data_IF_801508948185
#
_entry.id   IF_801508948185
#
_cell.length_a   1.000
_cell.length_b   1.000
_cell.length_c   1.000
_cell.angle_alpha   90.00
_cell.angle_beta   90.00
_cell.angle_gamma   90.00
#
_symmetry.space_group_name_H-M   'P 1'
#
loop_
_entity.id
_entity.type
_entity.pdbx_description
1 polymer ?
#
# COMPACT_ATOMS: atom_id res chain seq x y z
N UNK A 1 13.26 -10.15 1.38
CA UNK A 1 12.33 -8.68 1.74
C UNK A 1 13.98 -7.77 0.65
N UNK A 2 14.93 -8.01 1.82
CA UNK A 2 15.88 -6.90 1.53
C UNK A 2 17.09 -6.61 -0.47
N UNK A 3 16.18 -7.73 -0.50
CA UNK A 3 16.55 -7.89 -2.39
C UNK A 3 15.74 -7.41 -3.26
N UNK A 4 14.44 -6.91 -2.91
CA UNK A 4 13.42 -6.09 -3.59
C UNK A 4 14.35 -5.05 -4.13
N UNK A 5 14.07 -4.52 -5.39
CA UNK A 5 14.15 -3.58 -6.59
C UNK A 5 13.64 -2.31 -5.53
N UNK A 6 12.66 -2.14 -5.10
CA UNK A 6 11.54 -1.30 -4.86
C UNK A 6 12.32 -0.63 -3.04
N UNK A 7 12.25 -2.02 -2.37
CA UNK A 7 13.62 -1.91 -0.80
C UNK A 7 14.70 -1.26 -0.89
N UNK A 8 15.57 -1.96 -2.17
CA UNK A 8 16.49 -1.33 -2.02
C UNK A 8 16.81 0.46 -3.17
N UNK A 9 16.01 0.65 -3.99
CA UNK A 9 15.55 1.88 -4.52
C UNK A 9 15.34 2.57 -3.00
N UNK A 10 14.24 2.45 -1.99
CA UNK A 10 14.24 3.45 -1.09
C UNK A 10 15.35 3.52 0.14
N UNK A 11 15.72 2.17 0.31
CA UNK A 11 17.37 2.54 1.01
C UNK A 11 17.83 3.32 0.67
N UNK A 12 18.07 3.40 -0.75
CA UNK A 12 19.54 4.33 -1.27
C UNK A 12 18.92 5.60 -1.06
N UNK A 13 17.36 6.08 -0.85
CA UNK A 13 17.08 7.54 -0.72
C UNK A 13 17.92 7.74 0.60
N UNK A 14 17.66 6.79 1.58
CA UNK A 14 18.28 7.37 2.66
C UNK A 14 19.93 6.80 3.06
N UNK A 15 20.52 6.52 2.08
CA UNK A 15 21.94 6.33 1.48
C UNK A 15 22.57 5.42 2.62
N UNK A 16 21.34 4.23 2.82
CA UNK A 16 21.27 2.99 3.57
C UNK A 16 21.24 1.62 2.64
N UNK A 17 22.52 0.78 2.94
CA UNK A 17 22.30 -0.60 2.34
C UNK A 17 21.37 -1.57 2.93
N UNK A 18 21.08 -2.00 4.38
CA UNK A 18 20.29 -2.56 4.57
C UNK A 18 19.18 -1.78 5.70
N UNK A 19 17.83 -2.44 5.43
CA UNK A 19 16.93 -2.32 6.14
C UNK A 19 17.25 -1.79 8.01
N UNK A 20 17.95 -2.60 8.40
CA UNK A 20 19.07 -3.17 10.01
C UNK A 20 19.25 -1.66 10.37
N UNK A 21 20.20 -1.29 8.96
CA UNK A 21 21.07 0.19 9.48
C UNK A 21 20.38 1.30 9.50
N UNK A 22 18.76 1.18 9.15
CA UNK A 22 17.98 2.45 9.34
C UNK A 22 17.07 2.10 10.60
N UNK A 23 16.51 0.79 10.67
CA UNK A 23 15.75 0.62 11.77
C UNK A 23 16.22 0.50 13.28
N UNK A 24 17.58 0.06 13.08
CA UNK A 24 18.61 -0.34 14.30
C UNK A 24 18.12 0.82 15.40
N UNK A 25 18.25 2.24 15.24
CA UNK A 25 17.76 2.90 16.12
C UNK A 25 16.91 3.42 16.53
N UNK A 26 15.75 3.07 15.29
CA UNK A 26 13.91 3.27 15.92
C UNK A 26 13.66 1.82 16.66
N UNK A 27 14.42 0.81 16.97
CA UNK A 27 13.48 -0.32 18.03
C UNK A 27 13.21 0.23 19.46
N UNK A 28 14.17 1.19 19.62
CA UNK A 28 13.30 1.77 21.18
C UNK A 28 11.73 2.23 21.26
N UNK A 29 11.13 1.07 22.47
CA UNK A 29 9.87 1.56 23.02
C UNK A 29 9.36 3.44 23.02
N UNK A 30 10.44 3.79 23.22
CA UNK A 30 10.09 5.10 24.06
C UNK A 30 10.26 5.87 22.64
N UNK A 31 10.46 5.76 21.98
CA UNK A 31 10.23 6.64 20.64
C UNK A 31 8.87 6.58 20.02
N UNK A 32 7.81 5.36 20.74
CA UNK A 32 6.46 5.33 20.22
C UNK A 32 5.97 6.84 20.55
N UNK A 33 4.76 7.34 19.89
CA UNK A 33 3.98 8.64 19.96
C UNK A 33 4.54 9.87 19.33
N UNK A 34 4.56 10.68 19.97
CA UNK A 34 4.62 12.17 19.39
C UNK A 34 5.03 12.83 20.39
N UNK A 35 5.46 13.92 19.87
CA UNK A 35 6.23 14.90 20.92
C UNK A 35 5.42 16.17 21.06
N UNK A 36 5.41 17.37 22.07
CA UNK A 36 4.82 18.91 22.10
C UNK A 36 4.38 19.23 20.56
N UNK A 37 5.35 19.07 19.47
CA UNK A 37 4.53 19.43 18.32
C UNK A 37 3.93 18.88 17.08
N UNK A 38 3.30 17.51 17.86
CA UNK A 38 2.85 16.14 17.29
C UNK A 38 3.96 15.95 16.58
N UNK A 39 4.54 15.92 16.38
CA UNK A 39 6.03 15.09 15.85
C UNK A 39 6.42 13.48 16.01
N UNK A 40 6.23 12.81 15.45
CA UNK A 40 6.78 11.48 15.71
C UNK A 40 8.16 11.53 16.53
N UNK A 41 8.73 11.03 17.20
CA UNK A 41 9.51 10.76 17.83
C UNK A 41 11.08 10.00 17.05
N UNK A 42 10.44 9.37 16.23
CA UNK A 42 11.02 8.45 15.10
C UNK A 42 11.10 9.25 14.31
N UNK A 43 10.92 10.06 13.52
CA UNK A 43 11.36 11.07 12.58
C UNK A 43 12.42 11.96 13.37
N UNK A 44 12.41 12.45 14.67
CA UNK A 44 13.44 12.71 15.17
C UNK A 44 14.85 11.89 15.08
N UNK A 45 14.78 10.78 15.66
CA UNK A 45 15.69 9.95 15.67
C UNK A 45 16.10 9.61 14.05
N UNK A 46 15.27 9.36 13.16
CA UNK A 46 15.57 9.54 11.71
C UNK A 46 16.31 10.52 11.44
N UNK A 47 15.97 11.57 11.36
CA UNK A 47 16.31 12.59 10.95
C UNK A 47 18.11 13.32 11.64
N UNK A 48 18.24 13.09 13.02
CA UNK A 48 19.28 12.88 13.86
C UNK A 48 20.57 11.93 12.93
N UNK A 49 20.03 10.62 13.00
CA UNK A 49 20.88 9.42 12.29
C UNK A 49 21.21 10.18 10.82
N UNK A 50 20.14 10.43 9.68
CA UNK A 50 20.66 10.85 8.61
C UNK A 50 20.98 12.35 8.24
N UNK A 51 21.36 13.36 9.34
CA UNK A 51 21.79 14.20 8.79
C UNK A 51 22.66 14.54 8.10
N UNK A 52 22.35 15.30 6.81
CA UNK A 52 23.59 15.06 5.36
C UNK A 52 23.70 13.61 5.20
N UNK A 53 23.56 12.89 5.05
CA UNK A 53 23.36 11.50 4.28
C UNK A 53 22.33 11.08 3.34
N UNK A 54 20.88 11.58 3.89
CA UNK A 54 20.24 11.32 3.10
C UNK A 54 19.55 12.21 1.94
N UNK A 55 19.28 11.82 0.92
CA UNK A 55 18.62 12.40 -0.32
C UNK A 55 17.65 13.33 -0.52
N UNK A 56 16.86 13.21 0.53
CA UNK A 56 15.67 13.50 0.89
C UNK A 56 15.61 14.63 1.48
N UNK A 57 15.03 16.33 0.74
CA UNK A 57 15.28 16.97 1.94
C UNK A 57 14.30 16.76 3.14
N UNK A 58 15.22 17.68 4.35
CA UNK A 58 14.53 17.49 5.54
C UNK A 58 12.60 17.74 5.68
N UNK A 59 12.53 18.79 5.52
CA UNK A 59 11.64 19.74 5.33
C UNK A 59 10.43 18.47 4.46
N UNK A 60 10.51 17.75 3.56
CA UNK A 60 9.73 16.91 3.32
C UNK A 60 9.56 15.69 3.80
N UNK A 61 10.60 15.21 4.58
CA UNK A 61 10.45 14.41 5.49
C UNK A 61 9.59 14.47 6.62
N UNK A 62 9.26 16.03 6.75
CA UNK A 62 8.93 16.58 8.20
C UNK A 62 7.13 16.69 7.46
N UNK A 63 6.70 16.81 6.26
CA UNK A 63 5.71 16.54 5.78
C UNK A 63 5.21 15.51 5.53
N UNK A 64 6.10 14.36 5.41
CA UNK A 64 5.42 13.36 5.07
C UNK A 64 4.65 12.64 6.61
N UNK A 65 5.93 12.99 7.57
CA UNK A 65 5.51 12.71 8.81
C UNK A 65 3.90 13.21 9.41
N UNK A 66 4.03 14.50 9.34
CA UNK A 66 2.74 15.30 9.23
C UNK A 66 1.44 15.12 8.92
N UNK A 67 1.56 14.50 7.59
CA UNK A 67 0.99 13.53 7.40
C UNK A 67 0.35 12.32 7.72
N UNK A 68 1.05 11.40 8.16
CA UNK A 68 0.52 10.21 9.10
C UNK A 68 0.32 10.90 10.08
N UNK A 69 0.76 11.98 11.23
CA UNK A 69 -0.14 12.47 11.99
C UNK A 69 -1.28 12.70 11.51
N UNK A 70 -1.59 12.87 10.76
CA UNK A 70 -2.95 13.70 10.08
C UNK A 70 -3.88 12.37 10.09
N UNK A 71 -3.32 11.48 9.21
CA UNK A 71 -4.15 9.99 9.28
C UNK A 71 -4.12 9.38 10.38
N UNK A 72 -3.24 8.99 11.47
CA UNK A 72 -3.37 8.74 12.85
C UNK A 72 -4.75 9.33 13.39
N UNK A 73 -4.57 10.75 13.76
CA UNK A 73 -5.59 11.35 14.19
C UNK A 73 -7.11 11.19 13.60
N UNK A 74 -7.18 11.11 12.16
CA UNK A 74 -8.89 10.63 11.85
C UNK A 74 -8.83 9.31 12.30
N UNK A 75 -8.17 8.55 12.36
CA UNK A 75 -8.31 6.63 12.62
C UNK A 75 -8.51 6.93 14.27
N UNK A 76 -8.10 7.94 14.94
CA UNK A 76 -8.09 7.92 16.01
C UNK A 76 -9.69 8.40 16.52
N UNK A 77 -10.44 9.50 15.48
CA UNK A 77 -11.83 9.94 16.10
C UNK A 77 -12.66 8.80 16.79
N UNK A 78 -12.81 8.21 16.38
CA UNK A 78 -13.91 7.19 16.39
C UNK A 78 -13.43 5.83 17.73
N UNK A 79 -12.23 5.45 17.82
CA UNK A 79 -11.59 5.14 18.96
C UNK A 79 -11.32 5.56 19.87
N UNK A 80 -11.26 6.80 19.84
CA UNK A 80 -11.40 7.65 21.42
C UNK A 80 -13.06 7.89 21.66
N UNK A 81 -13.38 8.57 20.55
CA UNK A 81 -15.02 8.30 21.52
C UNK A 81 -15.47 7.21 21.83
N UNK A 82 -15.25 5.96 21.54
CA UNK A 82 -15.54 4.83 21.98
C UNK A 82 -14.45 3.77 23.43
N UNK A 83 -14.28 4.44 23.99
CA UNK A 83 -12.96 4.56 25.38
C UNK A 83 -12.06 3.42 24.58
N UNK A 84 -11.15 3.11 23.29
CA UNK A 84 -10.66 2.26 23.01
C UNK A 84 -9.04 2.97 22.98
N UNK A 85 -7.98 2.01 22.76
CA UNK A 85 -6.90 2.74 22.94
C UNK A 85 -6.50 3.53 21.68
N UNK A 86 -5.84 4.68 21.66
CA UNK A 86 -5.72 5.16 20.32
C UNK A 86 -4.33 4.67 19.91
N UNK A 87 -4.62 4.79 18.33
CA UNK A 87 -3.54 4.04 17.44
C UNK A 87 -1.65 4.84 18.06
N UNK A 88 -1.14 3.90 18.08
CA UNK A 88 0.52 4.58 18.31
C UNK A 88 1.46 3.77 17.55
N UNK A 89 2.16 3.92 16.67
CA UNK A 89 2.69 3.07 15.81
C UNK A 89 3.87 2.59 16.22
N UNK A 90 4.26 1.44 16.10
CA UNK A 90 5.41 0.77 15.76
C UNK A 90 6.56 1.14 14.86
N UNK A 91 8.36 1.06 15.53
CA UNK A 91 8.89 1.35 14.37
C UNK A 91 9.05 1.17 13.03
N UNK A 92 8.41 -0.10 12.84
CA UNK A 92 8.26 -1.16 11.27
C UNK A 92 6.92 -0.31 10.49
N UNK A 93 6.07 -0.63 11.74
CA UNK A 93 4.54 0.37 10.67
C UNK A 93 4.73 2.02 9.98
N UNK A 94 5.31 2.68 11.00
CA UNK A 94 5.78 4.11 11.01
C UNK A 94 6.74 4.50 9.65
N UNK A 95 8.18 3.21 9.74
CA UNK A 95 8.51 3.15 8.33
C UNK A 95 7.51 2.73 7.29
N UNK A 96 6.70 1.92 7.02
CA UNK A 96 5.76 1.20 6.04
C UNK A 96 4.87 2.91 5.56
N UNK A 97 4.90 3.44 6.53
CA UNK A 97 3.76 4.64 6.14
C UNK A 97 5.00 5.69 5.37
N UNK A 98 5.90 5.66 6.11
CA UNK A 98 7.00 7.00 5.87
C UNK A 98 7.07 6.56 4.15
N UNK A 99 7.57 4.81 4.07
CA UNK A 99 8.36 4.43 2.86
C UNK A 99 6.78 4.61 1.68
N UNK A 100 5.78 4.50 1.88
CA UNK A 100 4.57 4.74 0.95
C UNK A 100 4.57 6.05 0.65
N UNK A 101 4.63 6.90 1.67
CA UNK A 101 4.73 8.52 1.33
C UNK A 101 5.43 8.81 0.41
N UNK A 102 6.73 8.51 0.39
CA UNK A 102 7.59 8.90 -0.76
C UNK A 102 7.34 7.92 -2.20
N UNK A 103 7.34 6.96 -1.83
CA UNK A 103 6.29 5.77 -3.10
C UNK A 103 5.50 7.11 -3.81
N UNK A 104 4.26 7.37 -3.16
CA UNK A 104 2.82 8.01 -3.86
C UNK A 104 3.34 9.20 -4.47
N UNK A 105 3.88 10.01 -2.91
CA UNK A 105 4.54 11.38 -4.09
C UNK A 105 5.29 11.39 -5.15
N UNK A 106 6.22 10.47 -5.25
CA UNK A 106 7.22 10.38 -7.15
C UNK A 106 5.80 9.63 -7.88
N UNK A 107 5.26 8.79 -7.65
CA UNK A 107 4.30 8.00 -8.29
C UNK A 107 2.92 9.29 -8.94
N UNK A 108 2.60 10.18 -8.32
CA UNK A 108 1.90 11.09 -8.62
C UNK A 108 2.96 12.30 -9.25
N UNK A 109 3.68 12.76 -8.67
CA UNK A 109 4.41 13.87 -9.15
C UNK A 109 5.10 13.43 -10.65
N UNK A 110 6.10 12.78 -10.66
CA UNK A 110 6.67 12.38 -11.83
C UNK A 110 7.21 10.69 -11.76
N UNK A 111 6.13 10.08 -12.87
CA UNK A 111 6.40 8.62 -12.56
C UNK A 111 7.78 8.23 -13.11
N UNK A 112 7.66 9.10 -14.28
CA UNK A 112 8.56 8.73 -15.16
C UNK A 112 10.42 8.68 -14.26
N UNK A 113 10.55 9.43 -13.35
CA UNK A 113 11.96 9.29 -12.89
C UNK A 113 11.83 8.09 -11.84
N UNK A 114 10.41 8.17 -11.19
CA UNK A 114 10.28 6.84 -10.53
C UNK A 114 11.00 5.43 -10.87
N UNK A 115 10.49 5.44 -12.40
CA UNK A 115 10.60 4.17 -13.34
C UNK A 115 11.90 4.75 -13.40
N UNK A 116 13.00 5.28 -13.81
CA UNK A 116 14.19 5.53 -14.57
C UNK A 116 15.05 5.09 -13.12
N UNK A 117 14.62 5.73 -11.71
CA UNK A 117 15.00 5.47 -10.28
C UNK A 117 15.41 3.77 -10.13
N UNK A 118 13.87 3.30 -10.51
CA UNK A 118 13.85 1.70 -9.94
C UNK A 118 14.85 0.96 -11.14
N UNK A 119 14.67 1.12 -12.59
CA UNK A 119 15.39 0.37 -13.87
C UNK A 119 17.02 1.03 -13.51
N UNK A 120 17.45 2.13 -12.87
CA UNK A 120 18.97 2.34 -12.44
C UNK A 120 18.63 0.85 -10.84
N UNK A 121 18.19 0.99 -10.48
CA UNK A 121 18.56 -0.24 -9.10
C UNK A 121 18.40 -1.84 -9.92
N UNK A 122 17.58 -2.21 -10.69
CA UNK A 122 17.59 -3.30 -11.49
C UNK A 122 18.79 -3.52 -11.90
N UNK A 123 19.34 -2.84 -12.71
CA UNK A 123 20.26 -2.58 -13.18
C UNK A 123 21.87 -2.94 -12.17
N UNK A 124 21.92 -2.35 -11.14
CA UNK A 124 22.78 -2.86 -9.52
C UNK A 124 22.00 -4.04 -9.39
N UNK A 125 20.83 -4.48 -9.18
CA UNK A 125 20.91 -6.21 -8.59
C UNK A 125 20.83 -7.01 -9.74
N UNK A 126 21.13 -6.75 -11.25
CA UNK A 126 21.58 -7.81 -12.26
C UNK A 126 22.48 -7.77 -12.43
N UNK A 127 23.73 -6.83 -11.79
CA UNK A 127 25.19 -6.73 -12.34
C UNK A 127 26.36 -8.71 -11.94
N UNK A 128 25.75 -9.11 -11.08
CA UNK A 128 26.69 -10.30 -10.72
C UNK A 128 25.48 -11.16 -10.92
N UNK A 129 24.36 -11.06 -11.57
CA UNK A 129 23.64 -12.41 -11.96
C UNK A 129 23.26 -12.66 -13.60
N UNK A 130 22.96 -14.14 -13.30
CA UNK A 130 23.46 -14.85 -15.52
C UNK A 130 21.59 -14.86 -15.68
N UNK A 131 21.41 -14.39 -16.84
CA UNK A 131 20.40 -14.99 -17.55
C UNK A 131 19.97 -16.63 -17.11
N UNK A 132 19.06 -17.28 -16.38
CA UNK A 132 17.83 -16.62 -16.49
C UNK A 132 17.26 -15.60 -15.07
N UNK A 133 18.45 -15.64 -14.53
CA UNK A 133 18.33 -15.06 -12.63
C UNK A 133 17.85 -13.75 -13.36
N UNK A 134 18.07 -13.04 -14.13
CA UNK A 134 18.08 -11.33 -14.36
C UNK A 134 16.81 -11.06 -14.16
N UNK A 135 16.27 -9.78 -13.63
CA UNK A 135 15.20 -8.90 -13.45
C UNK A 135 15.27 -8.12 -14.99
N UNK A 136 13.68 -8.40 -15.19
CA UNK A 136 13.86 -7.35 -16.56
C UNK A 136 13.05 -6.08 -16.18
N UNK A 137 14.27 -5.30 -16.44
CA UNK A 137 13.84 -3.64 -16.25
C UNK A 137 11.79 -3.15 -16.69
N UNK A 138 12.16 -1.98 -16.09
CA UNK A 138 10.82 -1.65 -16.64
C UNK A 138 10.78 -0.79 -17.93
N UNK A 139 9.30 -0.80 -18.99
CA UNK A 139 9.97 -0.31 -20.50
C UNK A 139 9.62 1.31 -20.31
N UNK A 140 10.60 1.66 -20.39
CA UNK A 140 11.28 3.34 -20.66
C UNK A 140 10.17 4.22 -21.76
N UNK A 141 9.85 3.07 -22.77
CA UNK A 141 8.98 3.49 -24.26
C UNK A 141 7.00 3.99 -23.50
N UNK A 142 7.20 2.98 -22.41
CA UNK A 142 5.83 2.87 -22.32
C UNK A 142 5.43 3.99 -21.24
N UNK A 143 3.90 3.95 -21.15
CA UNK A 143 3.37 4.78 -20.26
C UNK A 143 4.09 3.87 -18.65
N UNK A 144 4.26 4.92 -17.39
CA UNK A 144 4.90 4.78 -16.33
C UNK A 144 4.11 4.08 -15.55
N UNK A 145 2.82 5.01 -15.79
CA UNK A 145 1.84 4.52 -14.22
C UNK A 145 1.28 3.07 -14.57
N UNK A 146 0.66 2.54 -15.54
CA UNK A 146 0.58 1.33 -15.53
C UNK A 146 1.30 0.14 -14.80
N UNK A 147 2.67 0.38 -15.28
CA UNK A 147 3.65 -0.05 -14.81
C UNK A 147 3.92 0.15 -13.19
N UNK A 148 3.67 1.02 -12.56
CA UNK A 148 3.91 1.46 -11.22
C UNK A 148 3.08 1.15 -10.46
N UNK A 149 2.10 0.77 -10.74
CA UNK A 149 0.61 1.12 -10.08
C UNK A 149 -0.12 0.22 -8.61
N UNK A 150 1.36 -0.55 -8.36
CA UNK A 150 0.92 -1.53 -7.07
C UNK A 150 1.97 -1.65 -6.20
N UNK A 151 1.69 -1.63 -5.40
CA UNK A 151 2.58 -1.84 -3.95
C UNK A 151 2.11 -3.46 -3.41
N UNK A 152 3.01 -3.82 -2.74
CA UNK A 152 2.57 -5.22 -1.76
C UNK A 152 3.41 -5.06 -0.54
N UNK A 153 2.88 -5.07 0.49
CA UNK A 153 3.39 -5.45 1.96
C UNK A 153 2.90 -6.86 2.42
N UNK A 154 4.56 -7.28 2.67
CA UNK A 154 4.88 -8.18 3.54
C UNK A 154 4.80 -8.34 4.94
N UNK A 155 4.06 -8.61 5.32
CA UNK A 155 3.72 -8.53 7.25
C UNK A 155 3.29 -9.52 7.64
N UNK A 156 3.57 -9.81 8.62
CA UNK A 156 3.74 -11.18 9.97
C UNK A 156 2.19 -10.67 10.40
N UNK A 157 1.34 -11.85 10.79
CA UNK A 157 0.25 -11.66 10.98
C UNK A 157 0.45 -11.38 12.40
N UNK A 158 -0.54 -10.61 13.14
CA UNK A 158 -1.11 -9.75 13.96
C UNK A 158 0.35 -8.25 13.75
N UNK A 159 1.07 -8.03 13.40
CA UNK A 159 1.80 -6.84 12.41
C UNK A 159 0.74 -5.74 12.43
N UNK A 160 -0.85 -5.80 12.36
CA UNK A 160 -1.25 -4.25 12.33
C UNK A 160 -1.28 -3.86 10.45
N UNK A 161 -1.65 -4.92 9.88
CA UNK A 161 -2.08 -5.30 8.09
C UNK A 161 -3.61 -4.03 8.02
N UNK A 162 -4.22 -4.56 9.02
CA UNK A 162 -5.94 -3.45 8.62
C UNK A 162 -6.22 -2.20 8.89
N UNK A 163 -4.51 -1.85 10.00
CA UNK A 163 -4.66 -0.51 10.53
C UNK A 163 -3.83 0.58 9.43
N UNK A 164 -2.63 -0.48 8.84
CA UNK A 164 -1.44 0.18 7.71
C UNK A 164 -2.47 -0.11 6.11
N UNK A 165 -3.73 -0.92 5.87
CA UNK A 165 -4.82 -0.94 4.91
C UNK A 165 -5.21 0.46 5.09
N UNK A 166 -6.02 0.84 6.26
CA UNK A 166 -6.90 2.12 6.48
C UNK A 166 -6.14 3.26 6.31
N UNK A 167 -4.70 3.02 6.95
CA UNK A 167 -3.75 4.58 6.33
C UNK A 167 -3.62 4.77 5.06
N UNK A 168 -3.42 3.93 4.07
CA UNK A 168 -3.20 3.73 3.04
C UNK A 168 -4.22 4.41 2.21
N UNK A 169 -5.55 4.05 2.70
CA UNK A 169 -6.44 4.77 1.54
C UNK A 169 -6.46 6.04 2.01
N UNK A 170 -6.19 6.60 3.38
CA UNK A 170 -6.07 7.97 3.19
C UNK A 170 -4.53 8.35 2.53
N UNK A 171 -3.72 7.82 2.59
CA UNK A 171 -2.36 8.62 1.90
C UNK A 171 -2.80 8.33 0.27
N UNK A 172 -3.30 7.38 -0.10
CA UNK A 172 -3.36 7.67 -1.75
C UNK A 172 -4.55 8.86 -1.93
N UNK A 173 -5.71 9.27 -1.40
CA UNK A 173 -6.79 10.47 -1.26
C UNK A 173 -5.98 11.59 -1.44
N UNK A 174 -4.82 11.43 -0.09
CA UNK A 174 -3.90 12.46 0.12
C UNK A 174 -3.16 13.44 -1.18
N UNK A 175 -3.27 12.14 -1.43
CA UNK A 175 -2.02 12.12 -3.26
C UNK A 175 -2.84 12.89 -4.07
N UNK A 176 -4.37 11.97 -4.65
CA UNK A 176 -5.09 12.31 -5.38
C UNK A 176 -5.53 13.65 -5.48
N UNK A 177 -5.80 14.32 -3.83
CA UNK A 177 -6.08 15.44 -3.85
C UNK A 177 -5.19 16.41 -4.32
N UNK A 178 -3.98 16.11 -3.36
CA UNK A 178 -2.38 17.09 -3.66
C UNK A 178 -2.61 17.60 -5.10
N UNK A 179 -2.65 16.30 -6.13
CA UNK A 179 -1.89 16.55 -7.36
C UNK A 179 -3.56 16.67 -8.17
N UNK A 180 -4.91 17.31 -7.94
CA UNK A 180 -5.95 17.42 -8.37
C UNK A 180 -6.43 16.27 -9.09
N UNK A 181 -6.07 15.36 -8.65
CA UNK A 181 -6.66 14.07 -9.68
C UNK A 181 -7.71 13.45 -8.79
N UNK A 182 -8.69 13.61 -7.66
CA UNK A 182 -9.22 13.15 -6.93
C UNK A 182 -10.53 12.63 -7.64
N UNK A 183 -11.26 13.43 -9.04
CA UNK A 183 -12.39 13.00 -9.58
C UNK A 183 -12.19 11.98 -10.67
N UNK A 184 -10.57 11.50 -10.72
CA UNK A 184 -10.38 10.31 -11.18
C UNK A 184 -10.63 9.05 -10.35
N UNK A 185 -10.82 9.27 -9.16
CA UNK A 185 -11.18 7.62 -8.86
C UNK A 185 -12.49 7.43 -8.79
N UNK A 186 -12.62 6.29 -9.36
CA UNK A 186 -13.68 6.09 -9.57
C UNK A 186 -14.49 4.63 -8.60
N UNK A 187 -13.81 4.00 -7.81
CA UNK A 187 -14.47 2.81 -6.92
C UNK A 187 -13.01 3.33 -5.42
N UNK A 188 -13.26 2.45 -4.86
CA UNK A 188 -12.16 1.73 -3.91
C UNK A 188 -12.87 0.62 -3.15
N UNK A 189 -12.05 -0.67 -3.61
CA UNK A 189 -12.60 -1.94 -3.75
C UNK A 189 -11.49 -2.38 -2.39
N UNK A 190 -12.40 -3.50 -1.84
CA UNK A 190 -11.64 -4.34 -0.92
C UNK A 190 -11.93 -6.15 -1.54
N UNK A 191 -10.51 -6.88 -1.64
CA UNK A 191 -10.67 -8.12 -2.16
C UNK A 191 -10.51 -8.91 -0.94
N UNK A 192 -11.30 -9.51 -0.81
CA UNK A 192 -11.32 -10.13 0.75
C UNK A 192 -11.46 -12.10 0.33
N UNK A 193 -10.70 -12.84 0.40
CA UNK A 193 -10.53 -14.24 0.70
C UNK A 193 -11.78 -15.04 0.80
N UNK A 194 -12.78 -14.66 1.30
CA UNK A 194 -14.34 -15.24 2.27
C UNK A 194 -15.18 -13.93 2.89
N UNK A 195 -16.05 -14.45 2.73
CA UNK A 195 -17.10 -13.50 3.51
C UNK A 195 -16.84 -13.72 5.05
N UNK A 196 -16.25 -14.30 5.65
CA UNK A 196 -16.53 -13.98 7.32
C UNK A 196 -15.07 -13.12 7.03
N UNK A 197 -13.81 -12.88 6.42
CA UNK A 197 -12.61 -11.76 6.42
C UNK A 197 -13.29 -10.73 5.76
N UNK A 198 -14.78 -10.44 4.88
CA UNK A 198 -15.39 -8.89 4.38
C UNK A 198 -16.14 -9.03 5.42
N UNK A 199 -16.71 -9.40 6.43
CA UNK A 199 -17.98 -8.98 7.54
C UNK A 199 -17.02 -8.37 8.97
N UNK A 200 -15.22 -8.92 8.93
CA UNK A 200 -14.76 -8.28 9.95
C UNK A 200 -14.14 -7.27 9.49
N UNK A 201 -13.60 -7.46 8.40
CA UNK A 201 -13.40 -5.83 7.51
C UNK A 201 -14.27 -4.80 7.66
N UNK A 202 -16.05 -5.20 7.28
CA UNK A 202 -16.42 -3.91 7.37
C UNK A 202 -16.44 -3.40 9.15
N UNK A 203 -16.68 -4.44 10.07
CA UNK A 203 -16.76 -4.40 11.60
C UNK A 203 -15.46 -2.78 11.42
N UNK A 204 -14.29 -3.33 11.57
CA UNK A 204 -12.90 -2.63 11.63
C UNK A 204 -12.76 -1.03 10.86
N UNK A 205 -13.50 -1.20 9.23
CA UNK A 205 -13.70 0.07 8.50
C UNK A 205 -14.97 1.03 9.86
N UNK A 206 -15.65 0.49 10.29
CA UNK A 206 -16.95 1.26 11.15
C UNK A 206 -15.93 1.69 12.49
N UNK A 207 -15.15 1.07 13.10
CA UNK A 207 -14.37 1.29 13.53
C UNK A 207 -13.28 2.24 13.46
N UNK A 208 -12.86 2.49 12.79
CA UNK A 208 -11.79 3.69 11.68
C UNK A 208 -12.49 5.07 11.10
N UNK A 209 -13.84 4.84 11.22
CA UNK A 209 -14.53 6.00 10.78
C UNK A 209 -14.32 5.81 9.13
N UNK A 210 -14.18 4.93 8.35
CA UNK A 210 -14.22 4.97 7.31
C UNK A 210 -15.61 4.36 6.18
N UNK A 211 -16.03 4.93 6.02
CA UNK A 211 -17.18 4.38 5.09
C UNK A 211 -16.94 3.26 4.02
N UNK A 212 -17.72 1.79 4.43
CA UNK A 212 -17.21 1.02 3.90
C UNK A 212 -18.56 -0.12 3.64
N UNK A 213 -18.81 -0.60 2.98
CA UNK A 213 -20.02 -1.51 2.76
C UNK A 213 -19.95 -2.98 2.11
N UNK A 214 -20.51 -3.90 1.80
CA UNK A 214 -20.58 -4.87 1.63
C UNK A 214 -20.81 -4.78 0.53
N UNK A 215 -20.50 -5.05 -1.19
CA UNK A 215 -21.23 -5.02 -2.48
C UNK A 215 -22.01 -5.89 -2.37
N UNK A 216 -23.02 -4.82 -2.88
CA UNK A 216 -24.64 -5.51 -3.33
C UNK A 216 -25.09 -5.05 -4.73
N UNK A 217 -24.75 -6.08 -5.91
CA UNK A 217 -25.23 -6.48 -7.15
C UNK A 217 -26.54 -5.16 -7.38
N UNK A 218 -27.26 -5.41 -6.53
CA UNK A 218 -28.62 -4.43 -6.59
C UNK A 218 -28.92 -3.07 -6.38
N UNK A 219 -27.61 -2.92 -5.26
CA UNK A 219 -27.65 -1.65 -4.85
C UNK A 219 -26.56 -0.61 -6.07
N UNK A 220 -27.28 0.37 -6.29
CA UNK A 220 -26.85 1.47 -6.77
C UNK A 220 -25.92 1.73 -5.92
N UNK A 221 -24.36 1.97 -5.97
CA UNK A 221 -23.59 2.19 -4.82
C UNK A 221 -24.05 3.80 -4.84
N UNK A 222 -25.14 4.21 -3.29
CA UNK A 222 -25.34 5.51 -3.12
C UNK A 222 -24.04 6.41 -2.57
N UNK A 223 -22.92 5.75 -2.62
CA UNK A 223 -21.70 6.36 -2.10
C UNK A 223 -20.35 5.91 -3.16
N UNK A 224 -20.74 5.86 -4.57
CA UNK A 224 -19.59 5.37 -5.32
C UNK A 224 -18.41 5.94 -5.39
N UNK A 225 -17.39 5.90 -5.03
CA UNK A 225 -15.88 6.41 -4.79
C UNK A 225 -16.18 7.44 -3.63
N UNK A 226 -16.98 7.39 -2.94
CA UNK A 226 -16.86 7.45 -1.40
C UNK A 226 -16.38 6.59 -0.77
N UNK A 227 -17.12 5.35 -0.53
CA UNK A 227 -17.35 4.14 0.95
C UNK A 227 -16.21 3.60 0.00
N UNK A 228 -15.69 2.57 0.69
CA UNK A 228 -15.12 1.23 0.83
C UNK A 228 -16.33 0.51 0.34
N UNK A 229 -15.90 -0.42 -0.99
CA UNK A 229 -16.61 -1.77 -1.31
C UNK A 229 -16.00 -2.88 -0.99
N UNK A 230 -16.17 -3.44 0.04
CA UNK A 230 -16.16 -5.16 0.10
C UNK A 230 -16.38 -6.08 -0.50
N UNK A 231 -15.77 -7.03 -1.64
CA UNK A 231 -15.96 -8.08 -2.27
C UNK A 231 -15.35 -9.57 -1.99
N UNK A 232 -16.12 -10.28 -1.75
CA UNK A 232 -15.45 -11.62 -1.60
C UNK A 232 -15.25 -12.55 -3.29
N UNK A 233 -13.76 -12.69 -3.09
CA UNK A 233 -13.43 -12.82 -4.77
C UNK A 233 -14.08 -13.62 -5.27
N UNK A 234 -14.69 -14.94 -4.66
CA UNK A 234 -15.72 -15.96 -5.14
C UNK A 234 -16.72 -15.20 -5.68
N UNK A 235 -17.16 -14.21 -5.52
CA UNK A 235 -18.72 -13.62 -6.24
C UNK A 235 -18.04 -13.06 -7.71
N UNK A 236 -16.73 -13.07 -7.86
CA UNK A 236 -16.78 -12.55 -9.05
C UNK A 236 -16.45 -13.53 -10.07
N UNK A 237 -16.96 -13.49 -11.43
CA UNK A 237 -16.63 -13.81 -12.44
C UNK A 237 -16.56 -13.24 -13.48
N UNK A 238 -16.51 -13.97 -14.76
CA UNK A 238 -16.23 -13.36 -16.18
C UNK A 238 -17.67 -13.24 -16.63
N UNK A 239 -17.95 -13.50 -16.48
CA UNK A 239 -19.90 -13.35 -16.81
C UNK A 239 -20.96 -13.30 -16.00
N UNK A 240 -22.14 -12.33 -16.08
CA UNK A 240 -23.17 -12.23 -15.19
C UNK A 240 -24.30 -13.60 -14.69
N UNK A 241 -24.23 -13.69 -13.34
CA UNK A 241 -25.02 -15.18 -13.22
C UNK A 241 -25.74 -13.96 -12.26
N UNK A 242 -26.76 -15.09 -11.59
CA UNK A 242 -27.63 -14.55 -10.50
C UNK A 242 -26.96 -14.29 -9.26
N UNK A 243 -25.67 -15.16 -8.65
CA UNK A 243 -24.75 -14.37 -7.48
C UNK A 243 -23.17 -14.33 -7.91
N UNK A 244 -23.27 -13.88 -8.88
CA UNK A 244 -21.95 -13.43 -9.74
C UNK A 244 -21.52 -11.71 -10.34
N UNK A 245 -21.04 -11.32 -10.29
CA UNK A 245 -20.30 -9.83 -10.50
C UNK A 245 -19.65 -10.29 -11.52
N UNK A 246 -19.90 -9.10 -12.70
CA UNK A 246 -19.09 -9.35 -14.02
C UNK A 246 -17.66 -7.98 -13.62
N UNK A 247 -16.46 -8.04 -13.90
CA UNK A 247 -15.87 -7.57 -14.17
C UNK A 247 -15.87 -6.62 -14.73
N UNK A 248 -16.18 -6.05 -15.73
CA UNK A 248 -16.76 -5.13 -16.76
C UNK A 248 -17.57 -3.82 -15.78
N UNK A 249 -18.46 -4.45 -14.60
CA UNK A 249 -19.20 -3.67 -13.78
C UNK A 249 -18.13 -2.59 -13.19
N UNK A 250 -16.78 -2.93 -13.00
CA UNK A 250 -15.98 -2.20 -12.07
C UNK A 250 -14.97 -1.17 -13.09
N UNK A 251 -14.79 -1.45 -14.75
CA UNK A 251 -14.15 -0.34 -15.36
C UNK A 251 -13.87 1.22 -14.94
N UNK A 252 -12.62 1.14 -14.91
CA UNK A 252 -12.29 2.49 -14.39
C UNK A 252 -11.03 2.84 -13.33
N UNK A 253 -10.83 4.17 -12.67
CA UNK A 253 -9.70 4.01 -12.16
C UNK A 253 -10.06 3.90 -10.93
N UNK A 254 -9.63 2.75 -10.13
CA UNK A 254 -9.91 2.19 -9.14
C UNK A 254 -8.72 1.92 -7.71
N UNK A 255 -9.26 2.42 -6.85
CA UNK A 255 -7.75 1.52 -5.67
C UNK A 255 -8.57 0.49 -5.37
N UNK A 256 -7.89 -0.20 -5.79
CA UNK A 256 -7.59 -1.69 -4.86
C UNK A 256 -7.47 -2.04 -4.05
N UNK A 257 -7.79 -3.00 -2.61
CA UNK A 257 -6.52 -3.23 -1.39
C UNK A 257 -7.35 -5.08 -1.47
N UNK A 258 -6.30 -5.84 -1.39
CA UNK A 258 -6.02 -7.00 -1.73
C UNK A 258 -5.71 -7.32 -0.03
N UNK A 259 -6.67 -8.05 0.00
CA UNK A 259 -5.90 -8.87 1.66
C UNK A 259 -5.83 -10.59 1.15
N UNK A 260 -4.69 -10.84 2.10
CA UNK A 260 -3.99 -11.94 1.63
C UNK A 260 -4.04 -12.41 0.48
N UNK A 261 -3.24 -11.26 -0.51
CA UNK A 261 -3.01 -11.08 -2.01
C UNK A 261 -1.71 -12.74 -2.45
N UNK A 262 -1.31 -12.91 -1.37
CA UNK A 262 -0.50 -14.45 -1.72
C UNK A 262 -1.54 -15.59 -2.47
N UNK A 263 -2.77 -15.64 -2.56
CA UNK A 263 -3.18 -16.58 -2.99
C UNK A 263 -3.90 -16.48 -4.66
N UNK A 264 -2.99 -15.58 -5.19
CA UNK A 264 -3.40 -15.61 -6.37
C UNK A 264 -1.98 -15.82 -7.12
N UNK A 265 -0.75 -16.49 -6.33
CA UNK A 265 0.57 -16.85 -7.44
C UNK A 265 0.51 -18.20 -7.65
N UNK A 266 -0.74 -18.78 -7.30
CA UNK A 266 -0.22 -20.80 -7.81
C UNK A 266 -1.42 -21.41 -8.57
N UNK A 267 -1.02 -21.98 -9.55
CA UNK A 267 -2.45 -22.41 -10.97
C UNK A 267 -3.95 -22.62 -10.41
N UNK A 268 -4.72 -22.37 -11.42
CA UNK A 268 -6.15 -23.30 -11.01
C UNK A 268 -7.11 -21.84 -11.15
N UNK A 269 -7.86 -22.31 -10.15
CA UNK A 269 -8.58 -20.69 -9.09
C UNK A 269 -7.96 -19.34 -8.75
N UNK A 270 -6.54 -19.92 -8.70
CA UNK A 270 -5.86 -18.66 -8.65
C UNK A 270 -5.27 -17.99 -9.23
N UNK A 271 -5.19 -18.45 -10.78
CA UNK A 271 -4.86 -17.59 -11.68
C UNK A 271 -6.34 -16.95 -12.32
N UNK A 272 -7.91 -17.16 -12.05
CA UNK A 272 -8.33 -16.28 -12.23
C UNK A 272 -8.76 -14.98 -10.98
N UNK A 273 -7.88 -15.39 -9.51
CA UNK A 273 -8.10 -14.00 -9.19
C UNK A 273 -6.90 -13.11 -9.11
N UNK A 274 -6.35 -13.54 -10.15
CA UNK A 274 -4.83 -12.56 -10.43
C UNK A 274 -5.41 -11.88 -11.77
N UNK A 275 -6.25 -12.45 -12.25
CA UNK A 275 -6.68 -11.86 -13.78
C UNK A 275 -7.86 -10.75 -13.41
N UNK A 276 -8.50 -11.10 -12.44
CA UNK A 276 -9.94 -10.30 -11.56
C UNK A 276 -8.93 -9.25 -10.93
N UNK A 277 -8.29 -9.01 -10.20
CA UNK A 277 -7.13 -8.49 -9.56
C UNK A 277 -6.60 -7.71 -10.55
N UNK A 278 -5.71 -7.88 -11.81
CA UNK A 278 -5.13 -7.63 -12.20
C UNK A 278 -6.10 -6.57 -13.34
N UNK A 279 -7.23 -6.33 -13.61
CA UNK A 279 -8.57 -6.11 -14.72
C UNK A 279 -9.24 -4.56 -13.83
N UNK A 280 -9.42 -4.66 -12.07
CA UNK A 280 -10.01 -3.92 -11.32
C UNK A 280 -9.15 -2.85 -11.48
N UNK A 281 -7.64 -2.75 -11.19
CA UNK A 281 -6.59 -1.72 -10.92
C UNK A 281 -5.95 -1.48 -12.48
N UNK A 282 -6.56 -1.68 -13.70
CA UNK A 282 -5.51 -1.58 -15.05
C UNK A 282 -5.25 -0.48 -15.29
N UNK A 283 -6.55 0.58 -14.75
CA UNK A 283 -6.45 2.32 -14.87
C UNK A 283 -6.25 2.74 -13.42
N UNK A 284 -6.20 2.02 -12.38
CA UNK A 284 -5.76 2.48 -11.09
C UNK A 284 -4.89 2.36 -10.33
N UNK A 285 -4.77 1.53 -9.11
CA UNK A 285 -3.93 1.35 -7.89
C UNK A 285 -4.26 0.30 -7.35
N UNK A 286 -3.29 -0.55 -7.09
CA UNK A 286 -3.63 -1.47 -6.08
C UNK A 286 -2.45 -1.51 -4.75
N UNK A 287 -3.03 -1.80 -3.55
CA UNK A 287 -2.26 -2.35 -2.27
C UNK A 287 -2.49 -3.20 -2.10
N UNK A 288 -1.36 -4.69 -1.77
CA UNK A 288 -1.84 -6.01 -1.59
C UNK A 288 -1.43 -5.93 -0.43
N UNK A 289 -1.87 -6.71 0.58
CA UNK A 289 -1.49 -7.35 2.13
C UNK A 289 -1.42 -8.94 2.26
N UNK A 290 0.29 -9.67 2.47
CA UNK A 290 0.33 -10.76 2.81
C UNK A 290 1.24 -11.06 3.71
N UNK A 291 0.69 -12.14 4.96
CA UNK A 291 1.90 -12.89 5.64
C UNK A 291 3.00 -13.62 4.66
N UNK A 292 2.75 -13.74 3.65
CA UNK A 292 3.23 -15.14 2.99
C UNK A 292 3.54 -14.96 1.53
N UNK A 293 3.71 -13.91 1.01
CA UNK A 293 4.58 -13.35 -0.13
C UNK A 293 6.05 -13.72 -0.32
N UNK A 294 6.69 -14.34 0.97
CA UNK A 294 7.82 -14.55 0.50
C UNK A 294 7.99 -16.97 -0.10
N UNK A 295 6.67 -17.29 0.03
CA UNK A 295 6.53 -18.41 -0.75
C UNK A 295 6.46 -18.09 -2.01
N UNK A 296 5.48 -17.24 -2.55
CA UNK A 296 5.72 -16.82 -3.59
C UNK A 296 7.03 -16.14 -4.69
N UNK A 297 8.17 -15.95 -3.88
CA UNK A 297 9.18 -15.60 -4.15
C UNK A 297 10.16 -16.05 -4.14
N UNK A 298 9.76 -17.35 -3.53
CA UNK A 298 10.57 -18.84 -3.50
C UNK A 298 10.61 -19.90 -4.17
N UNK A 299 9.48 -19.46 -5.39
CA UNK A 299 8.72 -20.82 -5.89
C UNK A 299 9.00 -20.56 -7.29
N UNK A 300 10.39 -21.15 -7.54
CA UNK A 300 10.71 -21.75 -8.62
C UNK A 300 11.79 -22.53 -8.24
N UNK A 301 11.70 -24.04 -7.88
CA UNK A 301 13.29 -24.58 -8.59
C UNK A 301 14.19 -24.29 -9.80
#
# INVERSE_FOLDING_TARGET
AYKLVLNQWLLSLFNVKRFEDLAEHLRNEALEGLDENNVHHFHHALTAQLFNLTQLPTELLLEYDQNIVRYTQRLNERRITRGEEPIVWKYFQYLTLLFTEIYLERYFSDPKTLLAGLNAQVAICNTDKLEPDQIAPFDEQAEAWPQLNKLAFWMATGSGKTLLMHANILQYQQYLEKYGRRRELNRILLLTPNEGLSQQHLREFETAAISAELFNKDGRGLFAGQAVEILDIHKLKDEMGDKTIAIDAFEGNNLVLVDEGHRGASGGEEGAWMRFRNALCEKGFSFEYSATFGQAVKGKP
#
